data_IF_672060062796
#
_entry.id   IF_672060062796
#
_cell.length_a   1.000
_cell.length_b   1.000
_cell.length_c   1.000
_cell.angle_alpha   90.00
_cell.angle_beta   90.00
_cell.angle_gamma   90.00
#
_symmetry.space_group_name_H-M   'P 1'
#
loop_
_entity.id
_entity.type
_entity.pdbx_description
1 polymer ?
#
# COMPACT_ATOMS: atom_id res chain seq x y z
N UNK A 1 8.60 -19.38 6.06
CA UNK A 1 9.67 -18.17 5.42
C UNK A 1 9.04 -17.30 4.29
N UNK A 2 8.55 -16.04 4.18
CA UNK A 2 8.26 -15.63 3.28
C UNK A 2 9.34 -14.80 2.59
N UNK A 3 9.32 -14.98 1.46
CA UNK A 3 10.70 -15.01 0.86
C UNK A 3 10.52 -13.49 0.42
N UNK A 4 11.53 -12.68 0.41
CA UNK A 4 12.14 -11.27 0.67
C UNK A 4 11.64 -10.96 -0.35
N UNK A 5 11.17 -11.39 -1.88
CA UNK A 5 10.83 -11.13 -3.00
C UNK A 5 9.45 -11.21 -3.27
N UNK A 6 8.22 -12.11 -2.47
CA UNK A 6 7.60 -12.25 -2.52
C UNK A 6 6.36 -10.80 -2.72
N UNK A 7 5.35 -10.95 -3.93
CA UNK A 7 4.92 -9.97 -4.30
C UNK A 7 3.48 -9.93 -3.36
N UNK A 8 3.56 -8.68 -2.95
CA UNK A 8 2.52 -8.52 -2.00
C UNK A 8 1.93 -6.92 -2.33
N UNK A 9 0.30 -6.51 -1.99
CA UNK A 9 -0.25 -5.08 -1.48
C UNK A 9 -0.20 -4.16 -0.43
N UNK A 10 0.40 -3.71 0.04
CA UNK A 10 0.42 -2.80 1.30
C UNK A 10 -0.34 -1.96 0.85
N UNK A 11 -1.61 -1.81 2.01
CA UNK A 11 -2.77 -0.39 1.98
C UNK A 11 -2.08 0.53 3.12
N UNK A 12 -1.69 1.35 3.20
CA UNK A 12 -1.44 2.59 3.80
C UNK A 12 -2.86 3.61 4.26
N UNK A 13 -3.48 3.58 5.10
CA UNK A 13 -4.81 4.06 5.17
C UNK A 13 -4.22 5.45 6.21
N UNK A 14 -4.59 6.76 5.97
CA UNK A 14 -4.12 7.56 6.60
C UNK A 14 -5.43 9.30 6.66
N UNK A 15 -5.06 9.91 7.27
CA UNK A 15 -5.96 10.97 7.30
C UNK A 15 -6.01 11.81 6.26
N UNK A 16 -6.68 12.64 4.97
CA UNK A 16 -6.58 13.54 4.25
C UNK A 16 -5.88 14.88 4.88
N UNK A 17 -5.46 14.95 6.15
CA UNK A 17 -4.94 16.32 6.42
C UNK A 17 -3.15 16.09 6.17
N UNK A 18 -2.71 14.52 6.32
CA UNK A 18 -1.53 14.78 5.37
C UNK A 18 -0.80 14.21 4.31
N UNK A 19 -2.13 14.73 3.26
CA UNK A 19 -1.94 14.62 1.67
C UNK A 19 -0.83 14.65 1.22
N UNK A 20 0.06 15.90 1.46
CA UNK A 20 0.93 16.38 1.13
C UNK A 20 2.43 15.60 1.34
N UNK A 21 2.05 14.28 2.59
CA UNK A 21 3.19 14.30 2.97
C UNK A 21 3.15 12.30 2.53
N UNK A 22 2.39 11.81 1.45
CA UNK A 22 2.80 11.11 0.96
C UNK A 22 4.30 10.23 0.62
N UNK A 23 5.01 11.17 0.23
CA UNK A 23 6.44 10.42 -0.14
C UNK A 23 7.07 10.77 1.22
N UNK A 24 6.94 11.17 2.44
CA UNK A 24 6.99 11.11 3.55
C UNK A 24 7.00 9.51 4.21
N UNK A 25 5.59 9.34 3.87
CA UNK A 25 4.96 8.16 4.91
C UNK A 25 4.96 7.26 3.93
N UNK A 26 5.54 7.21 2.91
CA UNK A 26 6.76 6.13 1.93
C UNK A 26 8.17 5.57 2.42
N UNK A 27 8.58 7.15 2.80
CA UNK A 27 10.10 6.76 3.43
C UNK A 27 9.73 6.06 4.27
N UNK A 28 9.25 6.47 5.48
CA UNK A 28 9.28 6.15 7.07
C UNK A 28 8.64 4.86 7.01
N UNK A 29 7.60 4.52 5.98
CA UNK A 29 7.11 3.00 6.10
C UNK A 29 8.44 1.94 5.60
N UNK A 30 9.12 2.36 4.38
CA UNK A 30 10.48 1.34 4.39
C UNK A 30 11.68 1.51 5.42
N UNK A 31 11.51 2.54 6.02
CA UNK A 31 12.34 2.63 6.58
C UNK A 31 12.29 1.92 8.14
N UNK A 32 11.17 1.19 8.41
CA UNK A 32 10.67 0.46 9.42
C UNK A 32 10.24 -0.54 9.26
N UNK A 33 9.70 -1.08 7.98
CA UNK A 33 9.36 -2.62 7.56
C UNK A 33 10.15 -3.56 6.89
N UNK A 34 11.05 -2.31 6.16
CA UNK A 34 12.18 -3.23 5.20
C UNK A 34 12.92 -2.37 3.53
N UNK A 35 13.77 -2.53 3.60
CA UNK A 35 14.16 -1.52 2.32
C UNK A 35 13.48 -1.83 1.25
N UNK A 36 13.34 -0.20 1.03
CA UNK A 36 12.84 0.28 -0.29
C UNK A 36 13.25 -0.45 -1.23
N UNK A 37 12.24 -1.72 -2.27
CA UNK A 37 12.97 -2.54 -3.29
C UNK A 37 13.20 -1.64 -4.56
N UNK A 38 14.73 -1.19 -4.74
CA UNK A 38 15.08 -0.17 -5.52
C UNK A 38 14.45 -0.52 -7.06
N UNK A 39 13.57 0.18 -7.70
CA UNK A 39 12.51 0.32 -8.72
C UNK A 39 11.61 -0.84 -8.91
N UNK A 40 11.40 -1.68 -7.87
CA UNK A 40 10.52 -2.72 -8.01
C UNK A 40 9.58 -2.79 -6.92
N UNK A 41 8.68 -1.41 -7.25
CA UNK A 41 7.25 -1.08 -6.32
C UNK A 41 6.63 -0.17 -6.69
N UNK A 42 5.48 0.08 -6.98
CA UNK A 42 4.68 1.34 -7.53
C UNK A 42 3.65 1.97 -6.56
N UNK A 43 3.19 2.78 -6.18
CA UNK A 43 2.60 3.46 -5.60
C UNK A 43 1.28 4.71 -5.91
N UNK A 44 0.42 3.91 -5.72
CA UNK A 44 -1.03 4.72 -6.32
C UNK A 44 -1.48 5.43 -5.31
N UNK A 45 -1.77 6.79 -5.07
CA UNK A 45 -2.36 7.39 -4.52
C UNK A 45 -3.74 7.39 -4.77
N UNK A 46 -4.58 7.29 -3.63
CA UNK A 46 -6.42 6.93 -3.99
C UNK A 46 -6.75 8.22 -2.91
N UNK A 47 -7.26 8.61 -3.64
CA UNK A 47 -7.70 10.37 -2.67
C UNK A 47 -9.06 9.79 -1.60
N UNK A 48 -9.70 10.67 -0.73
CA UNK A 48 -10.54 10.13 -0.02
C UNK A 48 -12.13 10.31 -0.91
N UNK A 49 -13.18 9.39 -0.77
CA UNK A 49 -14.28 9.50 -0.63
C UNK A 49 -14.84 10.33 0.14
N UNK A 50 -16.54 9.97 0.74
CA UNK A 50 -17.31 10.03 1.86
C UNK A 50 -16.61 10.21 3.12
N UNK A 51 -15.28 9.76 3.25
CA UNK A 51 -14.73 9.39 4.16
C UNK A 51 -13.60 10.59 4.28
N UNK A 52 -12.60 11.27 5.56
CA UNK A 52 -11.81 12.42 5.52
C UNK A 52 -10.08 11.23 5.49
N UNK A 53 -10.44 10.17 4.80
CA UNK A 53 -9.20 9.21 4.85
C UNK A 53 -8.69 8.67 3.59
N UNK A 54 -8.07 9.15 3.15
CA UNK A 54 -6.88 8.35 1.87
C UNK A 54 -6.21 6.88 1.80
N UNK A 55 -5.58 6.48 1.10
CA UNK A 55 -4.63 5.37 0.39
C UNK A 55 -4.12 5.69 -0.06
N UNK A 56 -2.71 5.32 0.11
CA UNK A 56 -1.53 4.67 -0.79
C UNK A 56 -1.70 3.19 -0.67
N UNK A 57 -1.82 2.83 -1.81
CA UNK A 57 -1.12 1.16 -2.70
C UNK A 57 -0.24 1.45 -2.91
N UNK A 58 0.93 0.22 -1.74
CA UNK A 58 1.82 0.39 -2.89
C UNK A 58 2.17 -1.54 -3.18
N UNK A 59 2.41 -0.91 -4.57
CA UNK A 59 2.77 -2.67 -4.83
C UNK A 59 3.80 -3.47 -4.97
N UNK A 60 4.66 -4.36 -4.16
CA UNK A 60 5.92 -4.51 -3.63
C UNK A 60 6.00 -5.95 -4.87
N UNK A 61 7.09 -5.60 -5.31
CA UNK A 61 7.77 -6.42 -6.29
C UNK A 61 6.70 -6.40 -7.52
N UNK A 62 6.28 -5.41 -8.13
CA UNK A 62 5.29 -5.22 -9.24
C UNK A 62 6.17 -5.64 -10.68
N UNK A 63 7.67 -4.83 -10.77
CA UNK A 63 8.27 -5.40 -11.42
C UNK A 63 8.57 -6.60 -12.38
N UNK A 64 9.36 -7.08 -11.22
CA UNK A 64 9.85 -8.81 -11.06
C UNK A 64 8.78 -9.68 -11.45
N UNK A 65 7.13 -9.37 -10.75
CA UNK A 65 5.99 -10.26 -10.68
C UNK A 65 4.80 -9.05 -11.99
N UNK A 66 5.36 -9.23 -12.71
CA UNK A 66 4.31 -7.94 -14.02
C UNK A 66 2.94 -8.80 -13.94
N UNK A 67 3.07 -10.26 -13.47
CA UNK A 67 1.50 -10.54 -13.91
C UNK A 67 0.88 -11.60 -12.44
N UNK A 68 -0.16 -10.96 -11.85
CA UNK A 68 -0.20 -11.53 -10.62
C UNK A 68 -1.85 -12.12 -10.71
N UNK A 69 -2.08 -13.08 -10.06
CA UNK A 69 -3.13 -13.12 -9.56
C UNK A 69 -3.77 -11.94 -8.08
N UNK A 70 -4.96 -11.15 -8.73
CA UNK A 70 -4.88 -10.08 -7.48
C UNK A 70 -5.97 -10.59 -6.43
N UNK A 71 -6.87 -12.10 -6.86
CA UNK A 71 -7.57 -12.70 -5.87
C UNK A 71 -6.61 -13.33 -4.80
N UNK A 72 -5.48 -13.75 -5.52
CA UNK A 72 -4.15 -14.51 -4.58
C UNK A 72 -3.71 -13.70 -3.79
N UNK A 73 -2.78 -12.33 -4.42
CA UNK A 73 -1.72 -11.84 -4.24
C UNK A 73 -1.76 -11.43 -2.30
N UNK A 74 -0.95 -11.18 -1.45
CA UNK A 74 -1.26 -10.92 -0.35
C UNK A 74 -1.15 -9.64 -0.09
N UNK A 75 -2.11 -9.26 0.91
CA UNK A 75 -2.65 -7.51 1.50
C UNK A 75 -2.10 -7.70 3.06
N UNK A 76 -1.32 -6.55 2.95
CA UNK A 76 -1.01 -6.04 4.40
C UNK A 76 -2.54 -4.58 4.71
N UNK A 77 -2.77 -4.38 5.47
CA UNK A 77 -3.06 -2.98 5.90
C UNK A 77 -2.24 -2.30 7.20
N UNK A 78 -2.20 -1.03 7.19
CA UNK A 78 -1.86 -0.13 8.02
C UNK A 78 -2.47 0.65 8.11
N UNK A 79 -2.57 1.27 9.10
CA UNK A 79 -2.91 2.04 10.21
C UNK A 79 -2.21 3.41 10.22
N UNK A 80 -2.28 4.65 9.40
CA UNK A 80 -1.28 5.25 9.91
C UNK A 80 -1.87 6.29 10.44
N UNK A 81 -0.85 7.01 11.34
CA UNK A 81 -1.32 8.05 12.57
C UNK A 81 -0.09 8.96 12.68
N UNK A 82 -0.15 10.51 13.00
CA UNK A 82 0.98 10.87 13.35
C UNK A 82 1.11 11.52 14.83
N UNK A 83 2.21 11.17 15.35
CA UNK A 83 2.62 11.95 16.85
C UNK A 83 3.73 11.85 16.78
N UNK A 84 4.41 13.26 16.83
CA UNK A 84 5.23 13.72 15.83
C UNK A 84 6.52 12.62 14.56
N UNK A 85 6.45 11.68 14.76
CA UNK A 85 6.38 10.76 13.29
C UNK A 85 5.24 9.81 13.00
N UNK A 86 5.16 9.46 11.53
CA UNK A 86 4.11 8.47 11.68
C UNK A 86 4.41 6.93 11.93
N UNK A 87 3.45 6.61 12.37
CA UNK A 87 3.27 5.09 13.42
C UNK A 87 2.08 4.27 12.18
N UNK A 88 2.51 3.18 12.44
CA UNK A 88 2.05 2.30 11.13
C UNK A 88 1.60 1.35 12.28
N UNK A 89 0.19 0.89 12.11
CA UNK A 89 -0.42 0.09 13.29
C UNK A 89 -0.53 -1.06 11.62
N UNK A 90 -0.38 -2.47 11.83
CA UNK A 90 -0.85 -3.12 11.25
C UNK A 90 -2.33 -3.68 11.72
N UNK A 91 -3.31 -3.84 10.67
CA UNK A 91 -4.51 -4.23 11.10
C UNK A 91 -4.87 -5.86 10.41
N UNK A 92 -5.88 -6.44 11.20
CA UNK A 92 -6.05 -7.80 10.88
C UNK A 92 -6.79 -7.81 9.36
N UNK A 93 -6.92 -9.53 9.16
CA UNK A 93 -7.17 -10.12 7.79
C UNK A 93 -8.46 -9.98 7.58
N UNK A 94 -9.66 -9.09 8.37
CA UNK A 94 -10.67 -8.94 8.01
C UNK A 94 -10.22 -7.19 7.23
N UNK A 95 -9.85 -6.23 7.75
CA UNK A 95 -9.52 -4.93 6.75
C UNK A 95 -8.76 -5.49 5.90
N UNK A 96 -8.14 -6.47 5.52
CA UNK A 96 -6.87 -7.05 3.85
C UNK A 96 -8.05 -6.94 2.74
N UNK A 97 -9.17 -8.06 3.84
CA UNK A 97 -10.19 -8.51 2.92
C UNK A 97 -10.95 -7.79 2.30
N UNK A 98 -11.25 -5.88 3.10
CA UNK A 98 -11.80 -5.21 3.02
C UNK A 98 -10.92 -4.59 1.89
N UNK A 99 -9.90 -4.13 2.22
CA UNK A 99 -8.82 -3.46 0.80
C UNK A 99 -9.21 -4.02 -0.04
N UNK A 100 -8.46 -5.66 -0.46
CA UNK A 100 -8.93 -6.42 -1.43
C UNK A 100 -9.81 -5.81 -2.37
N UNK A 101 -11.15 -6.44 -1.93
CA UNK A 101 -12.69 -5.80 -1.97
C UNK A 101 -12.84 -4.30 -2.82
N UNK A 102 -11.61 -3.60 -2.48
CA UNK A 102 -11.47 -2.06 -2.45
C UNK A 102 -11.18 -1.64 -3.71
N UNK A 103 -10.49 -2.13 -3.62
CA UNK A 103 -9.10 -2.01 -4.87
C UNK A 103 -9.79 -2.69 -5.77
N UNK A 104 -10.50 -3.89 -6.14
CA UNK A 104 -10.92 -4.34 -7.01
C UNK A 104 -12.31 -3.49 -7.70
N UNK A 105 -13.27 -3.09 -6.94
CA UNK A 105 -14.21 -2.10 -6.90
C UNK A 105 -13.87 -0.97 -7.92
N UNK A 106 -12.48 -0.23 -7.28
CA UNK A 106 -11.58 0.77 -7.86
C UNK A 106 -11.10 0.97 -9.13
N UNK A 107 -11.03 -0.74 -9.52
CA UNK A 107 -10.17 -0.50 -10.65
C UNK A 107 -8.63 -0.63 -10.79
N UNK A 108 -8.17 -0.60 -9.34
CA UNK A 108 -6.86 -0.42 -9.36
C UNK A 108 -6.32 -1.51 -9.74
N UNK A 109 -5.27 -1.77 -10.37
CA UNK A 109 -4.10 -2.41 -11.41
C UNK A 109 -3.13 -2.26 -10.81
N UNK A 110 -2.44 -3.53 -10.65
CA UNK A 110 -1.14 -4.40 -10.33
C UNK A 110 0.05 -3.44 -11.03
N UNK A 111 0.77 -2.23 -10.55
CA UNK A 111 1.87 -2.02 -11.48
C UNK A 111 1.28 -0.70 -12.45
N UNK A 112 1.84 0.43 -12.53
CA UNK A 112 1.78 1.22 -13.64
C UNK A 112 2.48 2.21 -14.15
N UNK A 113 2.72 2.62 -15.30
CA UNK A 113 2.29 2.39 -16.36
C UNK A 113 2.69 1.19 -16.84
N UNK A 114 1.48 0.24 -17.21
CA UNK A 114 1.51 -0.89 -18.29
C UNK A 114 2.26 0.24 -19.38
N UNK A 115 3.41 -0.01 -20.38
CA UNK A 115 3.95 0.90 -21.48
C UNK A 115 2.73 0.31 -22.52
#
# INVERSE_FOLDING_TARGET
MESINDPKRVVLRFSDQYWLEDAVINEQFFALHGPEPLNDFYSHLIPPNESSKMYIILDIHCNSHPTIDDSTITYEVFKVRKNGNFKFEQLNAAACQYARKRCQLMGVKWGTDQS
#
